data_IF_735217679761
#
_entry.id   IF_735217679761
#
_cell.length_a   1.000
_cell.length_b   1.000
_cell.length_c   1.000
_cell.angle_alpha   90.00
_cell.angle_beta   90.00
_cell.angle_gamma   90.00
#
_symmetry.space_group_name_H-M   'P 1'
#
loop_
_entity.id
_entity.type
_entity.pdbx_description
1 polymer ?
#
# COMPACT_ATOMS: atom_id res chain seq x y z
N UNK A 1 -11.16 15.68 5.75
CA UNK A 1 -9.35 15.94 5.86
C UNK A 1 -8.72 14.41 5.85
N UNK A 2 -8.27 13.89 4.69
CA UNK A 2 -7.33 12.87 4.85
C UNK A 2 -5.98 12.91 4.38
N UNK A 3 -5.88 14.05 4.46
CA UNK A 3 -4.24 14.63 4.38
C UNK A 3 -3.40 14.77 5.60
N UNK A 4 -4.21 14.54 6.74
CA UNK A 4 -3.11 14.75 8.21
C UNK A 4 -2.74 13.29 8.30
N UNK A 5 -2.94 11.82 7.89
CA UNK A 5 -2.14 10.84 8.15
C UNK A 5 -1.22 10.51 7.82
N UNK A 6 -1.03 10.89 6.58
CA UNK A 6 0.12 10.71 5.78
C UNK A 6 1.50 11.43 6.47
N UNK A 7 1.05 13.05 6.59
CA UNK A 7 1.98 13.78 7.38
C UNK A 7 2.40 13.32 8.79
N UNK A 8 1.30 12.98 9.65
CA UNK A 8 1.84 12.22 10.64
C UNK A 8 2.79 11.06 10.62
N UNK A 9 2.51 9.73 10.11
CA UNK A 9 3.42 8.72 9.69
C UNK A 9 4.79 9.35 9.11
N UNK A 10 4.67 10.04 8.40
CA UNK A 10 5.90 11.08 7.71
C UNK A 10 6.65 11.58 8.86
N UNK A 11 6.41 12.52 9.65
CA UNK A 11 6.87 13.07 10.81
C UNK A 11 7.23 11.65 11.45
N UNK A 12 6.83 10.61 12.11
CA UNK A 12 7.20 9.90 13.26
C UNK A 12 8.28 9.41 12.27
N UNK A 13 8.21 8.75 10.95
CA UNK A 13 9.31 7.56 10.32
C UNK A 13 9.87 8.07 10.15
N UNK A 14 10.11 10.16 9.95
CA UNK A 14 11.96 10.72 10.02
C UNK A 14 12.12 11.06 11.19
N UNK A 15 11.29 11.44 12.43
CA UNK A 15 11.93 11.23 13.65
C UNK A 15 12.41 9.51 14.65
N UNK A 16 12.01 8.72 13.71
CA UNK A 16 11.93 7.18 13.71
C UNK A 16 13.76 6.79 12.99
N UNK A 17 13.78 7.86 12.29
CA UNK A 17 15.23 7.50 11.16
C UNK A 17 14.95 6.21 10.76
N UNK A 18 13.46 5.55 10.23
CA UNK A 18 13.10 4.59 9.44
C UNK A 18 11.81 4.15 9.36
N UNK A 19 11.18 3.55 8.88
CA UNK A 19 10.25 2.78 8.57
C UNK A 19 9.73 2.08 10.03
N UNK A 20 10.08 2.15 11.36
CA UNK A 20 9.75 2.21 12.94
C UNK A 20 8.77 1.08 13.10
N UNK A 21 8.12 0.96 13.85
CA UNK A 21 7.18 0.24 14.55
C UNK A 21 5.79 -0.04 14.39
N UNK A 22 5.40 0.55 12.64
CA UNK A 22 4.31 0.45 12.02
C UNK A 22 4.36 -1.01 11.25
N UNK A 23 2.66 -1.47 11.27
CA UNK A 23 2.22 -2.72 10.59
C UNK A 23 3.03 -2.88 9.30
N UNK A 24 3.50 -3.90 8.62
CA UNK A 24 4.17 -4.27 7.37
C UNK A 24 2.95 -3.40 6.34
N UNK A 25 3.44 -3.26 5.06
CA UNK A 25 2.25 -3.06 4.20
C UNK A 25 2.32 -4.43 3.48
N UNK A 26 0.74 -4.49 3.53
CA UNK A 26 0.26 -5.57 2.76
C UNK A 26 0.15 -5.80 1.13
N UNK A 27 0.72 -6.68 0.82
CA UNK A 27 0.65 -7.04 -0.64
C UNK A 27 0.53 -8.17 -1.12
N UNK A 28 -0.61 -8.05 -2.20
CA UNK A 28 -0.38 -10.03 -3.31
C UNK A 28 0.68 -9.39 -4.34
N UNK A 29 0.90 -10.49 -4.60
CA UNK A 29 1.92 -10.54 -6.08
C UNK A 29 0.63 -11.48 -7.43
N UNK A 30 0.66 -10.74 -8.09
CA UNK A 30 -0.53 -11.16 -9.14
C UNK A 30 0.08 -11.13 -10.64
N UNK A 31 0.64 -12.20 -11.20
CA UNK A 31 0.92 -12.15 -12.62
C UNK A 31 2.43 -11.62 -12.68
N UNK A 32 3.02 -11.58 -11.81
CA UNK A 32 4.38 -10.91 -11.23
C UNK A 32 4.21 -9.13 -11.00
N UNK A 33 3.10 -8.43 -10.97
CA UNK A 33 2.72 -7.73 -10.23
C UNK A 33 2.41 -7.77 -8.77
N UNK A 34 3.32 -6.75 -8.00
CA UNK A 34 3.07 -6.60 -6.37
C UNK A 34 1.95 -5.06 -6.59
N UNK A 35 0.82 -5.77 -5.75
CA UNK A 35 -0.31 -4.90 -6.00
C UNK A 35 -0.16 -4.96 -3.86
N UNK A 36 -0.62 -3.38 -3.94
CA UNK A 36 -0.96 -2.79 -2.44
C UNK A 36 -2.17 -3.01 -2.07
N UNK A 37 -2.64 -4.05 -1.52
CA UNK A 37 -3.97 -4.22 -0.43
C UNK A 37 -4.28 -3.06 0.40
N UNK A 38 -2.93 -3.54 1.63
CA UNK A 38 -3.39 -2.51 2.74
C UNK A 38 -1.95 -1.52 2.73
N UNK A 39 -2.28 -0.37 3.68
CA UNK A 39 -0.97 0.59 3.40
C UNK A 39 -0.75 1.42 2.70
N UNK A 40 -1.45 1.69 1.97
CA UNK A 40 -1.07 2.44 0.96
C UNK A 40 -0.95 3.97 1.69
N UNK A 41 -1.25 4.82 2.79
CA UNK A 41 -0.94 5.54 3.56
C UNK A 41 0.38 5.59 3.81
N UNK A 42 0.81 4.35 4.44
CA UNK A 42 2.16 4.02 4.78
C UNK A 42 3.26 3.81 4.11
N UNK A 43 3.01 3.61 3.00
CA UNK A 43 3.89 3.57 1.76
C UNK A 43 3.68 4.73 1.17
N UNK A 44 2.99 5.42 0.85
CA UNK A 44 2.95 7.40 0.24
C UNK A 44 4.07 7.85 1.82
N UNK A 45 4.17 7.78 2.71
CA UNK A 45 4.39 8.25 3.71
C UNK A 45 5.49 7.81 4.49
N UNK A 46 6.06 6.44 3.51
CA UNK A 46 7.47 6.17 3.80
C UNK A 46 8.82 6.77 2.34
N UNK A 47 8.24 7.03 1.36
CA UNK A 47 8.60 7.64 0.31
C UNK A 47 8.87 9.27 0.62
N UNK A 48 7.56 9.63 0.77
CA UNK A 48 7.62 11.03 1.20
C UNK A 48 9.13 11.20 2.65
N UNK A 49 9.15 9.90 3.41
CA UNK A 49 10.06 10.46 4.62
C UNK A 49 11.70 10.04 3.85
N UNK A 50 11.61 9.76 2.62
CA UNK A 50 13.27 9.15 1.70
C UNK A 50 13.41 7.68 2.39
N UNK A 51 12.22 6.64 2.80
CA UNK A 51 12.89 5.55 3.37
C UNK A 51 12.56 4.85 2.06
N UNK A 52 14.10 3.60 1.64
CA UNK A 52 14.31 3.24 0.57
C UNK A 52 13.55 1.81 0.59
N UNK A 53 13.50 1.13 1.83
CA UNK A 53 12.76 -0.15 2.23
C UNK A 53 12.19 -0.33 3.35
N UNK A 54 11.11 -0.69 3.01
CA UNK A 54 9.84 -0.86 4.18
C UNK A 54 9.41 -2.20 4.38
N UNK A 55 8.73 -2.78 5.40
CA UNK A 55 8.43 -3.96 5.89
C UNK A 55 7.23 -4.47 4.79
N UNK A 56 7.20 -5.93 4.04
CA UNK A 56 5.94 -6.25 3.46
C UNK A 56 5.20 -7.30 3.73
N UNK A 57 4.28 -7.70 4.13
CA UNK A 57 3.31 -8.86 3.94
C UNK A 57 2.86 -9.09 2.93
N UNK A 58 3.78 -10.31 2.23
CA UNK A 58 3.26 -10.94 1.33
C UNK A 58 1.95 -11.70 1.44
N UNK A 59 0.97 -11.63 1.11
CA UNK A 59 -0.24 -12.33 1.31
C UNK A 59 -0.18 -13.46 -0.23
N UNK A 60 0.13 -14.31 -0.40
CA UNK A 60 0.06 -15.81 -1.18
C UNK A 60 -1.75 -15.85 -1.58
N UNK A 61 -1.97 -15.75 -2.97
CA UNK A 61 -3.45 -16.14 -3.06
C UNK A 61 -2.93 -16.43 -4.56
N UNK A 62 -3.72 -17.69 -4.81
CA UNK A 62 -3.85 -18.42 -6.21
C UNK A 62 -3.87 -17.41 -7.14
N UNK A 63 -3.91 -17.61 -8.14
CA UNK A 63 -3.66 -16.83 -9.66
C UNK A 63 -4.98 -16.40 -9.82
N UNK A 64 -6.21 -17.62 -10.04
CA UNK A 64 -7.45 -17.09 -9.44
C UNK A 64 -8.28 -15.70 -8.99
N UNK A 65 -7.76 -16.05 -7.63
CA UNK A 65 -8.13 -15.38 -6.61
C UNK A 65 -7.46 -14.27 -7.03
N UNK A 66 -6.55 -13.65 -7.28
CA UNK A 66 -5.47 -12.62 -7.45
C UNK A 66 -6.12 -12.15 -8.83
N UNK A 67 -6.97 -12.62 -10.03
CA UNK A 67 -7.51 -11.87 -11.45
C UNK A 67 -8.65 -11.53 -10.70
N UNK A 68 -9.56 -12.42 -9.73
CA UNK A 68 -10.65 -11.75 -8.79
C UNK A 68 -10.50 -10.50 -8.50
N UNK A 69 -9.30 -10.35 -7.42
CA UNK A 69 -9.53 -9.24 -6.99
C UNK A 69 -9.09 -7.94 -7.85
N UNK A 70 -8.05 -7.74 -8.41
CA UNK A 70 -8.02 -7.47 -9.74
C UNK A 70 -9.05 -6.67 -10.68
N UNK A 71 -10.08 -7.38 -10.79
CA UNK A 71 -11.38 -7.68 -11.22
C UNK A 71 -12.32 -6.23 -10.43
N UNK A 72 -12.47 -6.96 -9.45
CA UNK A 72 -13.18 -6.15 -8.30
C UNK A 72 -12.68 -5.20 -7.65
N UNK A 73 -11.13 -4.49 -7.75
CA UNK A 73 -10.85 -3.76 -7.47
C UNK A 73 -11.08 -2.64 -9.36
N UNK A 74 -11.31 -3.02 -9.68
CA UNK A 74 -10.88 -2.63 -11.39
C UNK A 74 -12.45 -2.41 -11.70
N UNK A 75 -13.76 -2.66 -11.37
CA UNK A 75 -14.70 -2.53 -11.37
C UNK A 75 -15.54 -1.28 -9.35
N UNK A 76 -14.57 -1.77 -8.93
CA UNK A 76 -14.96 -0.54 -7.72
C UNK A 76 -14.68 0.69 -8.03
N UNK A 77 -13.05 0.80 -9.03
CA UNK A 77 -12.65 1.88 -9.27
C UNK A 77 -13.68 2.64 -10.69
N UNK A 78 -14.11 1.79 -10.85
CA UNK A 78 -15.12 2.40 -12.45
C UNK A 78 -16.29 2.67 -11.55
N UNK A 79 -16.37 2.06 -10.51
CA UNK A 79 -18.02 2.76 -10.08
C UNK A 79 -17.66 3.63 -8.72
N UNK A 80 -16.72 4.24 -8.40
CA UNK A 80 -16.48 5.10 -7.72
C UNK A 80 -15.89 6.45 -8.64
N UNK A 81 -15.63 6.45 -9.87
CA UNK A 81 -14.73 7.26 -11.11
C UNK A 81 -13.46 7.48 -11.14
N UNK A 82 -12.84 6.71 -10.87
CA UNK A 82 -11.73 6.48 -10.61
C UNK A 82 -10.41 6.52 -11.63
N UNK A 83 -9.67 6.81 -12.44
CA UNK A 83 -9.11 7.03 -13.60
C UNK A 83 -8.01 5.16 -12.70
N UNK A 84 -7.85 4.19 -13.49
CA UNK A 84 -6.98 3.63 -13.12
C UNK A 84 -5.45 3.43 -14.42
#
# INVERSE_FOLDING_TARGET
>A
MVGNQVKKYKCIMKAQGGYGNFPPIEIIIVEGRMIIIDGHHRARAAGAAGIRNVPVLIIDVSAERGRQLMLDAADAAENLGLPW
#
